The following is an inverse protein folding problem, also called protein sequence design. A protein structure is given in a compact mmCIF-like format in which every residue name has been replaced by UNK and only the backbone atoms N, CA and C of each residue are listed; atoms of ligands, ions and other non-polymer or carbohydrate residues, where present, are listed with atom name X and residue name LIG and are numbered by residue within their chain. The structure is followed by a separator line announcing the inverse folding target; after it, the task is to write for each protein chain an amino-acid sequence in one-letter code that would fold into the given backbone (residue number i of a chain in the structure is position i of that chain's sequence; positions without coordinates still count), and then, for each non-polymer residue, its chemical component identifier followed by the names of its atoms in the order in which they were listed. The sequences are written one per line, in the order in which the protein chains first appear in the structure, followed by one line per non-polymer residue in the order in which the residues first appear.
data_IF_289043420915
#
_entry.id   IF_289043420915
#
_cell.length_a   1.000
_cell.length_b   1.000
_cell.length_c   1.000
_cell.angle_alpha   90.00
_cell.angle_beta   90.00
_cell.angle_gamma   90.00
#
_symmetry.space_group_name_H-M   'P 1'
#
loop_
_entity.id
_entity.type
_entity.pdbx_description
1 polymer ?
#
# COMPACT_ATOMS: atom_id res chain seq x y z
N UNK A 1 2.00 -46.99 15.23
CA UNK A 1 1.13 -46.91 14.00
C UNK A 1 1.51 -45.26 14.35
N UNK A 2 1.93 -44.52 13.57
CA UNK A 2 1.88 -42.77 13.81
C UNK A 2 0.63 -42.68 12.94
N UNK A 3 0.51 -41.71 13.63
CA UNK A 3 -1.05 -41.04 13.02
C UNK A 3 -0.98 -39.83 11.90
N UNK A 4 -0.79 -40.22 10.79
CA UNK A 4 -0.69 -39.39 9.19
C UNK A 4 -1.74 -38.77 9.51
N UNK A 5 -1.04 -36.90 10.21
CA UNK A 5 -2.11 -35.78 10.25
C UNK A 5 -2.95 -35.92 8.93
N UNK A 6 -3.66 -35.95 8.42
CA UNK A 6 -4.55 -35.52 7.29
C UNK A 6 -4.59 -33.72 7.04
N UNK A 7 -3.73 -33.25 6.89
CA UNK A 7 -3.70 -32.16 6.27
C UNK A 7 -4.18 -31.88 5.31
N UNK A 8 -5.63 -31.09 5.32
CA UNK A 8 -7.10 -30.70 5.02
C UNK A 8 -6.04 -29.72 3.98
N UNK A 9 -6.39 -29.47 2.13
CA UNK A 9 -5.55 -28.35 1.80
C UNK A 9 -5.98 -27.20 2.22
N UNK A 10 -5.44 -26.68 2.10
CA UNK A 10 -6.06 -24.93 3.27
C UNK A 10 -6.20 -24.55 4.24
N UNK A 11 -5.60 -25.50 5.26
CA UNK A 11 -5.67 -24.79 6.59
C UNK A 11 -4.91 -23.39 6.64
N UNK A 12 -4.94 -22.64 7.77
CA UNK A 12 -4.06 -21.73 7.63
C UNK A 12 -3.18 -22.30 9.35
N UNK A 13 -1.75 -21.49 8.91
CA UNK A 13 -1.01 -22.13 9.81
C UNK A 13 -1.05 -20.91 10.79
N UNK A 14 -0.79 -21.24 12.21
CA UNK A 14 -0.62 -20.93 13.02
C UNK A 14 1.12 -19.26 13.04
N UNK A 15 1.87 -20.66 12.78
CA UNK A 15 3.26 -20.03 12.59
C UNK A 15 3.16 -18.82 11.18
N UNK A 16 2.79 -19.30 10.15
CA UNK A 16 2.93 -18.42 9.26
C UNK A 16 1.87 -17.11 9.90
N UNK A 17 1.25 -17.14 10.72
CA UNK A 17 0.76 -16.21 11.03
C UNK A 17 1.40 -14.90 11.90
N UNK A 18 2.22 -15.64 12.83
CA UNK A 18 3.05 -15.11 13.71
C UNK A 18 3.72 -14.31 12.88
N UNK A 19 4.66 -15.32 11.83
CA UNK A 19 5.79 -14.88 11.18
C UNK A 19 5.17 -13.59 10.21
N UNK A 20 3.85 -13.71 9.50
CA UNK A 20 2.85 -12.07 8.99
C UNK A 20 3.23 -11.44 10.08
N UNK A 21 2.86 -11.46 11.27
CA UNK A 21 2.68 -10.46 12.40
C UNK A 21 4.05 -9.32 12.86
N UNK A 22 5.28 -10.21 12.53
CA UNK A 22 6.22 -10.08 12.67
C UNK A 22 6.98 -8.63 12.31
N UNK A 23 6.92 -8.81 10.29
CA UNK A 23 7.05 -8.62 9.45
C UNK A 23 6.72 -7.73 8.90
N UNK A 24 5.09 -8.34 8.66
CA UNK A 24 4.18 -7.50 7.95
C UNK A 24 2.44 -7.13 9.06
N UNK A 25 2.77 -7.60 9.94
CA UNK A 25 1.87 -6.94 11.13
C UNK A 25 1.09 -5.57 11.34
N UNK A 26 2.65 -4.46 11.28
CA UNK A 26 2.18 -3.23 11.87
C UNK A 26 1.37 -2.89 10.33
N UNK A 27 1.26 -3.52 9.18
CA UNK A 27 0.61 -3.02 7.76
C UNK A 27 -0.62 -3.88 8.14
N UNK A 28 -0.52 -5.25 8.83
CA UNK A 28 -2.12 -6.18 8.81
C UNK A 28 -1.66 -6.80 7.74
N UNK A 29 -0.84 -7.37 7.75
CA UNK A 29 -0.86 -8.91 6.57
C UNK A 29 -1.31 -10.02 7.28
N UNK A 30 -1.02 -10.20 8.42
CA UNK A 30 -1.40 -11.64 8.85
C UNK A 30 -3.32 -11.70 8.91
N UNK A 31 -3.46 -10.51 8.94
CA UNK A 31 -5.18 -10.49 8.87
C UNK A 31 -5.57 -10.61 7.17
N UNK A 32 -4.91 -9.92 6.76
CA UNK A 32 -5.12 -10.74 5.06
C UNK A 32 -5.03 -12.25 5.31
N UNK A 33 -3.79 -12.53 5.93
CA UNK A 33 -3.50 -14.14 5.71
C UNK A 33 -5.13 -14.68 6.50
N UNK A 34 -5.86 -14.31 7.74
CA UNK A 34 -6.60 -14.95 8.40
C UNK A 34 -7.91 -14.38 7.67
N UNK A 35 -8.14 -13.80 6.40
CA UNK A 35 -9.63 -13.13 6.11
C UNK A 35 -10.33 -12.67 6.83
N UNK A 36 -9.69 -11.49 7.40
CA UNK A 36 -10.04 -10.72 8.20
C UNK A 36 -9.78 -8.74 7.56
N UNK A 37 -10.33 -8.56 6.26
CA UNK A 37 -10.13 -7.70 5.72
C UNK A 37 -10.51 -6.80 6.13
N UNK A 38 -11.37 -6.19 6.97
CA UNK A 38 -11.48 -4.95 7.65
C UNK A 38 -10.36 -4.68 8.60
N UNK A 39 -10.31 -5.91 9.39
CA UNK A 39 -9.23 -5.77 10.12
C UNK A 39 -7.68 -5.35 9.81
N UNK A 40 -7.55 -5.81 8.84
CA UNK A 40 -6.49 -5.68 7.95
C UNK A 40 -6.05 -4.19 7.75
N UNK A 41 -7.55 -3.48 6.59
CA UNK A 41 -7.27 -2.12 6.81
C UNK A 41 -7.28 -1.22 7.86
N UNK A 42 -7.83 -1.77 9.11
CA UNK A 42 -7.71 -0.73 10.13
C UNK A 42 -6.36 -0.89 10.56
N UNK A 43 -5.93 -2.21 10.87
CA UNK A 43 -4.25 -1.98 10.90
C UNK A 43 -3.43 -1.00 10.48
N UNK A 44 -3.71 -0.83 8.62
CA UNK A 44 -2.78 -0.77 7.67
C UNK A 44 -2.92 1.28 7.97
N UNK A 45 -4.37 1.59 8.14
CA UNK A 45 -4.76 3.04 8.68
C UNK A 45 -4.35 3.50 10.04
N UNK A 46 -3.72 2.58 10.78
CA UNK A 46 -3.46 3.20 12.09
C UNK A 46 -2.26 2.43 12.70
N UNK A 47 -1.74 1.85 11.93
CA UNK A 47 0.25 1.43 12.19
C UNK A 47 0.08 0.66 13.25
N UNK A 48 -0.84 -0.73 12.57
CA UNK A 48 -0.89 -1.71 14.03
C UNK A 48 -1.97 -1.32 14.85
N UNK A 49 -3.13 -0.44 14.95
CA UNK A 49 -3.86 -0.15 15.99
C UNK A 49 -2.86 0.44 16.94
N UNK A 50 -2.39 1.48 16.61
CA UNK A 50 -1.87 2.50 17.73
C UNK A 50 -0.63 2.25 18.05
N UNK A 51 -0.06 1.08 17.47
CA UNK A 51 1.26 0.13 18.11
C UNK A 51 0.19 -1.16 19.52
N UNK A 52 -0.37 -0.67 20.57
CA UNK A 52 -1.12 -0.97 21.32
C UNK A 52 -1.66 -2.72 20.70
N UNK A 53 -2.64 -1.97 19.62
CA UNK A 53 -3.28 -3.14 19.10
C UNK A 53 -2.35 -4.25 19.43
N UNK A 54 -1.30 -4.15 17.93
CA UNK A 54 -0.28 -4.72 17.64
C UNK A 54 0.49 -5.32 19.01
N UNK A 55 0.91 -5.03 20.04
CA UNK A 55 1.04 -6.11 20.70
C UNK A 55 0.23 -6.80 21.46
N UNK A 56 -0.83 -5.84 21.16
CA UNK A 56 -1.87 -7.11 22.52
C UNK A 56 -2.89 -8.49 21.06
N UNK A 57 -2.03 -8.48 20.29
CA UNK A 57 -2.46 -9.60 19.47
C UNK A 57 -1.70 -10.70 19.24
N UNK A 58 -0.74 -10.78 20.18
CA UNK A 58 -0.02 -11.57 19.86
C UNK A 58 -0.96 -13.16 20.53
N UNK A 59 -1.67 -12.76 21.62
CA UNK A 59 -2.62 -13.17 22.52
C UNK A 59 -3.90 -14.18 21.51
N UNK A 60 -3.86 -13.10 20.76
CA UNK A 60 -5.62 -13.24 19.86
C UNK A 60 -5.29 -14.10 18.58
N UNK A 61 -4.00 -13.83 17.88
CA UNK A 61 -3.74 -14.86 16.82
C UNK A 61 -4.03 -16.25 16.61
N UNK A 62 -3.36 -17.01 17.79
CA UNK A 62 -4.38 -18.23 17.92
C UNK A 62 -6.19 -18.78 17.77
N UNK A 63 -6.73 -17.95 18.47
CA UNK A 63 -8.22 -17.73 18.06
C UNK A 63 -8.37 -17.35 16.88
N UNK A 64 -7.83 -16.77 16.26
CA UNK A 64 -7.95 -15.91 14.79
C UNK A 64 -7.88 -16.83 13.90
N UNK A 65 -6.53 -18.40 13.91
CA UNK A 65 -6.36 -18.81 13.41
C UNK A 65 -7.68 -20.48 13.50
N UNK A 66 -8.10 -20.39 14.55
CA UNK A 66 -9.03 -20.92 14.52
C UNK A 66 -10.26 -20.77 13.72
N UNK A 67 -10.26 -19.23 13.88
CA UNK A 67 -11.62 -19.02 13.20
C UNK A 67 -11.99 -19.07 11.51
N UNK A 68 -10.51 -18.62 11.30
CA UNK A 68 -10.21 -18.97 9.72
C UNK A 68 -9.87 -20.45 9.54
N UNK A 69 -10.13 -21.48 10.16
CA UNK A 69 -10.18 -22.92 9.71
C UNK A 69 -11.01 -23.92 9.87
N UNK A 70 -12.44 -23.18 10.73
CA UNK A 70 -13.83 -23.23 11.02
C UNK A 70 -13.16 -24.88 11.94
N UNK A 71 -12.60 -24.41 12.83
CA UNK A 71 -12.12 -25.46 13.93
C UNK A 71 -13.57 -26.01 14.36
N UNK A 72 -13.50 -27.21 14.52
CA UNK A 72 -14.61 -27.69 15.34
C UNK A 72 -14.96 -27.26 17.12
N UNK A 73 -13.83 -27.03 17.56
CA UNK A 73 -13.94 -26.52 18.94
C UNK A 73 -14.46 -25.46 19.29
N UNK A 74 -13.76 -24.48 18.30
CA UNK A 74 -14.56 -23.16 17.92
C UNK A 74 -15.53 -22.57 17.68
N UNK A 75 -16.01 -23.44 16.84
CA UNK A 75 -17.38 -23.63 16.27
C UNK A 75 -18.56 -23.80 17.72
N UNK A 76 -18.18 -24.95 18.27
CA UNK A 76 -19.07 -25.51 19.58
C UNK A 76 -19.12 -24.39 20.37
N UNK A 77 -18.03 -23.48 20.71
CA UNK A 77 -17.59 -22.53 22.02
C UNK A 77 -18.65 -21.05 20.76
N UNK A 78 -18.43 -20.78 20.05
CA UNK A 78 -19.19 -19.89 19.36
C UNK A 78 -20.67 -19.91 19.37
N UNK A 79 -20.97 -21.11 19.31
CA UNK A 79 -22.51 -21.39 19.18
C UNK A 79 -23.03 -21.69 20.58
N UNK A 80 -22.05 -21.66 21.78
CA UNK A 80 -22.77 -22.17 22.97
C UNK A 80 -23.08 -20.33 23.37
N UNK A 81 -22.03 -19.34 22.67
CA UNK A 81 -21.96 -18.02 23.24
C UNK A 81 -23.18 -17.71 22.51
N UNK A 82 -23.70 -17.58 21.49
CA UNK A 82 -24.84 -17.10 20.19
C UNK A 82 -25.94 -17.75 21.16
N UNK A 83 -26.37 -18.81 21.62
CA UNK A 83 -27.32 -19.82 22.85
C UNK A 83 -27.53 -19.03 23.53
N UNK A 84 -26.86 -18.45 24.72
CA UNK A 84 -26.90 -18.22 25.88
C UNK A 84 -26.65 -16.60 25.91
N UNK A 85 -26.66 -15.85 24.77
CA UNK A 85 -26.79 -14.10 24.75
C UNK A 85 -27.44 -14.24 23.58
N UNK A 86 -28.58 -13.24 23.24
CA UNK A 86 -29.43 -13.12 22.03
C UNK A 86 -28.37 -12.35 21.57
N UNK A 87 -28.10 -11.04 22.70
CA UNK A 87 -26.94 -10.26 21.36
C UNK A 87 -25.95 -10.22 22.20
N UNK A 88 -24.31 -9.42 21.45
CA UNK A 88 -23.27 -10.03 21.57
C UNK A 88 -22.96 -9.12 22.78
N UNK A 89 -22.80 -9.40 23.95
CA UNK A 89 -21.98 -8.71 24.97
C UNK A 89 -21.62 -7.82 24.89
N UNK A 90 -21.50 -6.59 25.84
CA UNK A 90 -20.59 -5.60 25.88
C UNK A 90 -19.27 -5.60 25.51
N UNK A 91 -18.33 -5.17 24.87
CA UNK A 91 -16.50 -5.16 24.42
C UNK A 91 -16.12 -4.08 24.69
N UNK A 92 -15.63 -4.13 26.15
CA UNK A 92 -14.40 -2.88 26.17
C UNK A 92 -13.64 -2.37 24.41
N UNK A 93 -12.72 -3.27 24.73
CA UNK A 93 -11.61 -3.28 23.63
C UNK A 93 -12.15 -3.10 22.40
N UNK A 94 -13.69 -3.49 22.12
CA UNK A 94 -14.18 -3.00 20.43
C UNK A 94 -14.74 -1.86 20.62
N UNK A 95 -15.29 -0.81 21.85
CA UNK A 95 -15.89 -0.26 21.83
C UNK A 95 -14.46 1.16 21.73
N UNK A 96 -13.43 0.94 22.41
CA UNK A 96 -12.33 1.61 22.64
C UNK A 96 -11.79 1.67 21.22
N UNK A 97 -11.36 0.65 20.35
CA UNK A 97 -11.57 0.74 19.26
C UNK A 97 -12.09 1.29 18.03
N UNK A 98 -13.57 1.52 18.38
CA UNK A 98 -14.39 2.56 17.85
C UNK A 98 -14.17 3.79 17.80
N UNK A 99 -14.13 4.04 19.12
CA UNK A 99 -13.67 5.30 19.55
C UNK A 99 -12.34 6.12 18.90
N UNK A 100 -10.67 4.82 18.81
CA UNK A 100 -9.63 5.38 18.90
C UNK A 100 -9.62 5.23 16.86
N UNK A 101 -10.31 4.50 16.32
CA UNK A 101 -10.43 4.75 14.79
C UNK A 101 -11.31 5.71 14.27
N UNK A 102 -12.39 5.32 14.68
CA UNK A 102 -13.10 6.58 14.32
C UNK A 102 -12.52 8.09 14.55
N UNK A 103 -11.96 8.38 15.67
CA UNK A 103 -11.66 9.70 15.76
C UNK A 103 -10.37 9.96 14.96
N UNK A 104 -9.56 8.91 14.57
CA UNK A 104 -8.10 8.65 14.12
C UNK A 104 -8.50 9.52 12.31
N UNK A 105 -10.06 8.45 12.08
CA UNK A 105 -10.39 9.08 10.59
C UNK A 105 -10.93 10.45 10.46
N UNK A 106 -11.84 10.68 11.31
CA UNK A 106 -12.62 11.95 11.63
C UNK A 106 -11.78 13.04 11.37
N UNK A 107 -10.59 13.16 12.57
CA UNK A 107 -9.15 13.98 12.00
C UNK A 107 -8.86 13.94 10.94
N UNK A 108 -8.21 13.29 10.24
CA UNK A 108 -7.91 12.92 9.02
C UNK A 108 -9.04 13.85 7.42
N UNK A 109 -10.05 13.49 8.07
CA UNK A 109 -11.13 14.05 6.76
C UNK A 109 -11.60 15.66 7.39
N UNK A 110 -10.98 16.24 8.53
CA UNK A 110 -11.37 17.51 8.67
C UNK A 110 -9.76 18.34 8.37
N UNK A 111 -8.35 17.97 8.37
CA UNK A 111 -7.88 18.10 8.18
C UNK A 111 -7.45 18.14 6.58
N UNK A 112 -7.98 17.05 6.06
CA UNK A 112 -7.94 17.10 4.66
C UNK A 112 -8.89 18.55 3.90
N UNK A 113 -9.75 19.09 4.80
CA UNK A 113 -10.54 20.35 4.11
C UNK A 113 -9.60 21.41 4.36
N UNK A 114 -9.60 22.67 3.68
CA UNK A 114 -8.11 23.74 3.36
C UNK A 114 -9.30 24.59 4.39
N UNK A 115 -8.46 25.02 5.13
CA UNK A 115 -9.71 26.26 6.02
C UNK A 115 -9.65 27.20 5.23
N UNK A 116 -8.94 27.68 3.88
CA UNK A 116 -9.20 29.17 3.75
C UNK A 116 -9.86 28.74 2.10
N UNK A 117 -10.39 29.99 1.80
CA UNK A 117 -11.50 29.71 0.18
C UNK A 117 -10.45 29.15 -1.08
N UNK A 118 -9.87 28.34 -0.93
CA UNK A 118 -9.42 27.31 -2.45
C UNK A 118 -10.23 28.30 -3.69
N UNK A 119 -9.71 28.99 -4.25
CA UNK A 119 -10.05 29.56 -6.08
C UNK A 119 -11.22 30.61 -5.63
N UNK A 120 -11.65 30.86 -4.41
CA UNK A 120 -12.96 31.95 -4.23
C UNK A 120 -14.39 31.18 -4.11
N UNK A 121 -13.77 29.76 -3.80
CA UNK A 121 -15.12 28.83 -3.06
C UNK A 121 -14.55 28.30 -1.58
N UNK A 122 -15.80 28.68 -0.96
CA UNK A 122 -15.21 28.49 0.12
C UNK A 122 -15.82 27.04 0.94
N UNK A 123 -14.73 26.04 0.95
CA UNK A 123 -14.86 24.33 1.26
C UNK A 123 -14.88 24.09 2.25
N UNK A 124 -15.68 25.17 3.53
CA UNK A 124 -15.64 25.19 4.94
C UNK A 124 -17.31 24.02 4.98
N UNK A 125 -18.02 24.28 4.11
CA UNK A 125 -19.15 23.78 3.49
C UNK A 125 -19.16 22.25 4.12
N UNK A 126 -18.31 22.00 3.30
CA UNK A 126 -17.61 20.14 3.30
C UNK A 126 -17.76 20.01 4.94
N UNK A 127 -17.57 20.47 5.62
CA UNK A 127 -17.11 19.71 7.28
C UNK A 127 -18.93 19.38 7.80
N UNK A 128 -20.10 19.69 6.57
CA UNK A 128 -21.37 19.33 6.95
C UNK A 128 -21.31 17.83 6.22
N UNK A 129 -20.04 17.06 5.57
CA UNK A 129 -20.00 16.01 4.92
C UNK A 129 -19.18 15.31 6.21
N UNK A 130 -18.66 15.63 7.26
CA UNK A 130 -18.18 15.02 8.37
C UNK A 130 -19.08 13.63 9.07
N UNK A 131 -20.40 14.40 9.37
CA UNK A 131 -21.44 13.00 9.76
C UNK A 131 -21.87 11.77 8.17
N UNK A 132 -21.61 12.64 6.94
CA UNK A 132 -21.44 11.73 5.87
C UNK A 132 -19.88 10.59 5.14
N UNK A 133 -18.85 11.64 5.58
CA UNK A 133 -18.02 10.84 5.87
C UNK A 133 -17.83 9.52 6.52
N UNK A 134 -18.56 9.85 7.50
CA UNK A 134 -19.19 9.03 8.45
C UNK A 134 -20.53 8.08 7.74
N UNK A 135 -20.67 7.61 6.54
CA UNK A 135 -21.71 6.85 6.25
C UNK A 135 -22.28 7.08 4.68
N UNK A 136 -22.27 6.58 3.72
CA UNK A 136 -23.69 6.57 2.50
C UNK A 136 -23.74 4.98 2.57
N UNK A 137 -25.61 4.64 2.99
CA UNK A 137 -25.91 3.74 2.76
C UNK A 137 -27.23 4.63 2.48
N UNK A 138 -27.71 3.80 0.88
CA UNK A 138 -28.91 3.66 0.22
C UNK A 138 -29.53 2.77 0.71
N UNK A 139 -30.56 2.59 1.72
CA UNK A 139 -30.85 1.38 2.42
C UNK A 139 -31.92 1.50 1.22
N UNK A 140 -32.38 0.36 0.38
CA UNK A 140 -33.35 0.20 0.35
C UNK A 140 -33.71 -1.38 1.21
N UNK A 141 -35.33 -1.08 1.55
CA UNK A 141 -35.72 -2.00 2.39
C UNK A 141 -36.62 -2.93 1.49
N UNK A 142 -36.06 -3.93 1.05
CA UNK A 142 -37.44 -5.18 0.07
C UNK A 142 -38.16 -5.42 1.29
N UNK A 143 -38.96 -5.75 1.69
CA UNK A 143 -40.55 -6.32 2.59
C UNK A 143 -40.46 -7.06 2.29
N UNK A 144 -39.72 -8.52 2.21
CA UNK A 144 -40.61 -9.82 1.62
C UNK A 144 -41.81 -9.84 2.62
N UNK A 145 -42.80 -9.71 1.70
CA UNK A 145 -44.35 -9.95 1.90
C UNK A 145 -44.12 -12.08 2.15
N UNK A 146 -43.57 -12.68 3.01
CA UNK A 146 -44.02 -14.30 3.51
C UNK A 146 -45.52 -14.62 3.26
N UNK A 147 -45.35 -16.00 1.71
CA UNK A 147 -46.23 -16.70 1.46
C UNK A 147 -46.48 -17.80 2.74
N UNK A 148 -47.56 -17.70 3.42
CA UNK A 148 -47.39 -18.65 4.67
C UNK A 148 -47.64 -20.12 4.40
N UNK A 149 -47.43 -20.38 3.01
CA UNK A 149 -47.38 -22.04 2.57
C UNK A 149 -46.12 -22.88 2.36
N UNK A 150 -44.86 -22.34 2.75
CA UNK A 150 -43.73 -23.00 2.75
C UNK A 150 -42.75 -22.71 3.53
N UNK A 151 -43.00 -23.42 4.46
CA UNK A 151 -42.08 -23.87 5.58
C UNK A 151 -41.83 -25.52 5.41
N UNK A 152 -40.87 -25.65 4.76
CA UNK A 152 -39.56 -26.39 4.58
C UNK A 152 -38.81 -26.13 3.26
N UNK A 153 -37.79 -25.68 3.69
CA UNK A 153 -35.91 -26.03 2.78
C UNK A 153 -36.38 -25.10 1.96
N UNK A 154 -36.41 -23.62 2.01
CA UNK A 154 -35.90 -22.67 0.73
C UNK A 154 -35.57 -21.42 1.31
N UNK A 155 -34.30 -20.78 2.10
CA UNK A 155 -34.26 -19.70 2.62
C UNK A 155 -33.93 -19.32 1.44
N UNK A 156 -35.21 -18.11 0.55
CA UNK A 156 -34.70 -17.11 0.09
C UNK A 156 -33.35 -16.02 0.07
N UNK A 157 -32.63 -16.13 -0.48
CA UNK A 157 -31.58 -15.75 -0.17
C UNK A 157 -31.54 -13.58 -0.63
N UNK A 158 -31.49 -12.99 0.55
CA UNK A 158 -31.51 -11.96 0.17
C UNK A 158 -29.85 -11.41 -0.07
N UNK A 159 -29.49 -11.49 -1.10
CA UNK A 159 -27.89 -10.66 -1.38
C UNK A 159 -27.84 -9.02 -1.03
N UNK A 160 -27.24 -8.90 0.45
CA UNK A 160 -26.74 -7.95 0.11
C UNK A 160 -25.65 -7.87 -0.43
N UNK A 161 -25.42 -6.79 -1.90
CA UNK A 161 -24.31 -7.01 -2.44
C UNK A 161 -23.57 -5.83 -1.81
N UNK A 162 -22.39 -6.02 -1.14
CA UNK A 162 -21.45 -5.44 -0.55
C UNK A 162 -20.30 -4.49 -0.87
N UNK A 163 -21.01 -4.03 -2.55
CA UNK A 163 -19.62 -3.18 -3.43
C UNK A 163 -20.36 -2.06 -3.56
N UNK A 164 -20.66 -1.15 -2.62
CA UNK A 164 -20.79 0.20 -2.40
C UNK A 164 -20.42 0.84 -1.36
N UNK A 165 -19.75 1.70 -1.20
CA UNK A 165 -18.64 2.57 -0.59
C UNK A 165 -19.00 3.04 0.60
N UNK A 166 -18.58 2.38 1.70
CA UNK A 166 -18.70 3.15 3.30
C UNK A 166 -17.49 2.85 4.50
N UNK A 167 -17.12 3.59 4.50
CA UNK A 167 -15.99 4.16 5.66
C UNK A 167 -16.30 4.74 6.88
N UNK A 168 -17.00 4.93 7.50
CA UNK A 168 -17.58 4.91 8.83
C UNK A 168 -16.31 4.10 9.92
N UNK A 169 -15.20 4.60 10.57
CA UNK A 169 -14.60 4.29 11.79
C UNK A 169 -15.19 3.18 12.52
N UNK A 170 -16.01 3.78 13.32
CA UNK A 170 -16.86 3.12 13.98
C UNK A 170 -18.18 2.01 13.43
N UNK A 171 -18.53 2.03 12.64
CA UNK A 171 -18.67 0.40 11.62
C UNK A 171 -17.87 -0.27 11.11
N UNK A 172 -17.06 -0.09 11.50
CA UNK A 172 -15.79 -0.80 10.35
C UNK A 172 -15.28 -1.62 11.57
N UNK A 173 -14.77 -0.91 12.50
CA UNK A 173 -14.37 -1.65 13.82
C UNK A 173 -15.85 -2.86 14.62
N UNK A 174 -17.01 -2.37 14.64
CA UNK A 174 -17.74 -2.80 15.17
C UNK A 174 -18.22 -3.72 14.20
N UNK A 175 -18.14 -3.75 12.89
CA UNK A 175 -18.48 -4.98 12.08
C UNK A 175 -17.21 -6.01 11.96
N UNK A 176 -16.26 -5.88 12.39
CA UNK A 176 -14.87 -7.08 12.59
C UNK A 176 -15.24 -8.85 13.12
N UNK A 177 -15.17 -9.54 13.00
CA UNK A 177 -15.05 -11.13 13.55
C UNK A 177 -16.28 -11.36 13.81
N UNK A 178 -17.03 -11.93 14.47
CA UNK A 178 -18.28 -12.78 14.37
C UNK A 178 -19.75 -11.39 14.43
N UNK A 179 -19.37 -9.90 14.57
CA UNK A 179 -20.20 -9.25 15.50
C UNK A 179 -20.36 -8.52 13.98
N UNK A 180 -21.74 -7.96 13.71
CA UNK A 180 -22.48 -7.04 12.33
C UNK A 180 -23.78 -6.40 12.99
N UNK A 181 -23.61 -5.57 12.31
CA UNK A 181 -24.46 -3.87 12.40
C UNK A 181 -24.56 -3.06 11.57
N UNK A 182 -25.91 -2.61 11.05
CA UNK A 182 -26.05 -1.83 10.11
C UNK A 182 -25.51 -0.39 10.72
N UNK A 183 -24.80 0.58 9.76
CA UNK A 183 -24.43 1.96 9.29
C UNK A 183 -25.35 3.09 10.03
N UNK A 184 -26.68 2.41 10.28
CA UNK A 184 -27.85 3.66 9.85
C UNK A 184 -27.58 4.33 11.66
N UNK A 185 -27.63 3.48 12.57
CA UNK A 185 -27.86 3.61 13.92
C UNK A 185 -26.33 4.86 14.60
N UNK A 186 -24.94 4.00 14.40
CA UNK A 186 -24.05 5.30 15.01
C UNK A 186 -24.00 6.77 13.41
N UNK A 187 -24.62 6.25 12.48
CA UNK A 187 -24.81 7.62 11.30
C UNK A 187 -26.39 8.26 12.23
N UNK A 188 -26.94 7.89 12.53
CA UNK A 188 -28.17 8.28 13.40
C UNK A 188 -27.79 9.43 14.88
N UNK A 189 -26.53 8.52 15.73
CA UNK A 189 -26.26 9.18 16.41
C UNK A 189 -24.88 10.14 16.40
N UNK A 190 -24.31 10.07 15.15
CA UNK A 190 -23.47 11.28 15.07
C UNK A 190 -24.22 12.34 14.48
N UNK A 191 -25.44 12.77 13.87
CA UNK A 191 -26.35 13.63 13.69
C UNK A 191 -26.99 13.81 14.46
N UNK A 192 -27.53 13.15 15.55
CA UNK A 192 -28.49 14.25 16.64
C UNK A 192 -27.44 14.32 17.37
N UNK A 193 -26.01 14.48 17.39
CA UNK A 193 -24.98 14.78 18.32
C UNK A 193 -24.38 16.29 17.57
N UNK A 194 -24.91 16.09 15.82
CA UNK A 194 -24.14 17.17 15.61
C UNK A 194 -24.51 18.65 15.26
N UNK A 195 -25.87 19.03 16.29
CA UNK A 195 -26.15 20.59 16.46
C UNK A 195 -25.46 21.09 17.76
N UNK A 196 -24.31 20.10 19.07
CA UNK A 196 -23.74 20.44 20.06
C UNK A 196 -22.51 21.15 19.85
N UNK A 197 -22.34 20.99 17.99
CA UNK A 197 -21.20 21.85 17.63
C UNK A 197 -21.36 23.27 17.84
N UNK A 198 -22.72 23.61 17.83
CA UNK A 198 -22.86 25.18 17.89
C UNK A 198 -22.30 25.71 19.59
N UNK A 199 -23.02 25.24 20.39
CA UNK A 199 -22.57 25.21 21.57
C UNK A 199 -21.06 25.00 22.68
N UNK A 200 -20.29 23.95 21.71
CA UNK A 200 -19.01 23.98 21.73
C UNK A 200 -17.90 24.31 21.23
N UNK A 201 -17.23 25.41 21.67
CA UNK A 201 -16.55 26.12 20.75
C UNK A 201 -14.91 25.08 20.76
N UNK A 202 -14.40 24.37 21.27
CA UNK A 202 -13.65 23.52 20.81
C UNK A 202 -13.87 22.02 19.85
N UNK A 203 -13.18 21.82 19.01
CA UNK A 203 -13.68 21.10 18.03
C UNK A 203 -13.45 19.53 18.36
N UNK A 204 -12.24 19.30 19.13
CA UNK A 204 -12.15 18.02 19.57
C UNK A 204 -12.72 17.12 21.21
N UNK A 205 -13.76 18.82 21.48
CA UNK A 205 -14.34 18.06 22.37
C UNK A 205 -15.81 17.50 21.80
N UNK A 206 -15.97 18.42 21.08
CA UNK A 206 -17.22 18.24 19.67
C UNK A 206 -17.48 16.77 18.83
N UNK A 207 -16.03 16.80 18.87
CA UNK A 207 -16.06 15.45 18.00
C UNK A 207 -15.80 13.71 18.88
N UNK A 208 -15.37 14.00 19.78
CA UNK A 208 -15.41 12.91 21.19
C UNK A 208 -16.98 12.71 21.53
N UNK A 209 -18.13 14.12 21.51
CA UNK A 209 -19.14 13.68 21.73
C UNK A 209 -20.21 12.98 20.34
N UNK A 210 -19.98 13.54 19.40
CA UNK A 210 -20.41 13.05 18.40
C UNK A 210 -19.90 11.48 18.14
N UNK A 211 -18.15 10.94 18.58
CA UNK A 211 -18.08 10.19 18.26
C UNK A 211 -19.06 8.79 19.38
N UNK A 212 -18.29 9.64 20.75
CA UNK A 212 -19.52 8.72 21.67
C UNK A 212 -20.95 8.52 21.60
N UNK A 213 -21.35 9.24 20.81
CA UNK A 213 -22.95 9.14 20.61
C UNK A 213 -23.33 8.09 19.64
N UNK A 214 -22.55 8.22 18.33
CA UNK A 214 -22.63 7.00 17.14
C UNK A 214 -22.02 5.42 17.92
N UNK A 215 -20.73 5.51 18.85
CA UNK A 215 -20.05 4.64 19.46
C UNK A 215 -21.60 3.68 20.41
N UNK A 216 -22.05 4.65 20.69
CA UNK A 216 -23.03 3.92 21.65
C UNK A 216 -24.46 3.47 21.27
N UNK A 217 -24.86 3.81 20.16
CA UNK A 217 -25.57 4.04 18.99
C UNK A 217 -25.65 2.62 18.50
N UNK A 218 -24.18 2.48 18.15
CA UNK A 218 -23.79 1.10 17.63
C UNK A 218 -24.11 -0.01 18.13
N UNK A 219 -23.50 0.05 19.70
CA UNK A 219 -23.80 -0.90 20.23
C UNK A 219 -24.96 -1.48 20.91
N UNK A 220 -25.79 -0.20 21.38
CA UNK A 220 -27.31 -0.39 21.64
C UNK A 220 -28.18 -1.17 20.65
N UNK A 221 -28.33 -0.24 19.95
CA UNK A 221 -29.21 -0.76 18.87
C UNK A 221 -28.57 -1.68 17.65
N UNK A 222 -27.55 -1.49 17.11
CA UNK A 222 -27.08 -2.29 15.83
C UNK A 222 -26.63 -3.36 15.83
N UNK A 223 -25.77 -3.72 16.87
CA UNK A 223 -24.66 -5.06 17.53
C UNK A 223 -25.52 -6.45 17.39
N UNK A 224 -25.51 -7.44 16.70
CA UNK A 224 -25.82 -8.50 16.32
C UNK A 224 -24.71 -9.82 15.98
N UNK A 225 -25.33 -10.76 16.38
CA UNK A 225 -24.55 -12.18 16.10
C UNK A 225 -24.74 -12.38 14.56
N UNK A 226 -23.15 -12.30 14.04
CA UNK A 226 -23.35 -12.72 12.35
C UNK A 226 -23.52 -14.38 12.25
N UNK A 227 -25.31 -14.24 11.83
CA UNK A 227 -25.79 -16.10 11.69
C UNK A 227 -25.18 -16.67 10.36
N UNK A 228 -24.53 -16.04 9.24
CA UNK A 228 -23.79 -16.82 8.07
C UNK A 228 -22.29 -16.45 7.82
N UNK A 229 -21.78 -17.94 8.02
CA UNK A 229 -20.31 -17.86 7.44
C UNK A 229 -19.67 -16.81 6.22
N UNK A 230 -18.86 -16.06 6.50
CA UNK A 230 -17.88 -15.49 5.46
C UNK A 230 -17.49 -16.18 4.11
N UNK A 231 -18.75 -15.68 3.23
CA UNK A 231 -18.58 -16.21 1.63
C UNK A 231 -17.04 -15.98 1.43
N UNK A 232 -16.22 -17.14 1.19
CA UNK A 232 -14.86 -16.51 0.70
C UNK A 232 -14.36 -16.04 -0.52
N UNK A 233 -14.16 -15.15 -0.85
CA UNK A 233 -13.92 -13.93 -1.52
C UNK A 233 -12.48 -14.66 -2.53
N UNK A 234 -12.68 -14.42 -4.03
CA UNK A 234 -11.09 -14.54 -4.41
C UNK A 234 -9.78 -13.59 -4.02
N UNK A 235 -9.06 -13.34 -3.99
CA UNK A 235 -7.68 -12.42 -3.66
C UNK A 235 -7.53 -11.71 -4.25
N UNK A 236 -7.88 -11.59 -5.93
CA UNK A 236 -7.71 -10.63 -6.55
C UNK A 236 -8.90 -8.99 -5.78
N UNK A 237 -10.02 -10.02 -5.66
CA UNK A 237 -11.08 -8.86 -5.24
C UNK A 237 -11.12 -8.28 -3.71
N UNK A 238 -10.44 -9.08 -3.09
CA UNK A 238 -9.89 -8.49 -1.95
C UNK A 238 -8.79 -7.79 -2.22
N UNK A 239 -7.57 -7.87 -2.62
CA UNK A 239 -6.82 -7.15 -2.92
C UNK A 239 -7.08 -5.64 -3.98
N UNK A 240 -7.98 -5.71 -4.63
CA UNK A 240 -9.00 -4.44 -5.41
C UNK A 240 -9.30 -3.46 -4.27
N UNK A 241 -10.30 -4.74 -3.82
CA UNK A 241 -11.38 -3.74 -2.44
C UNK A 241 -10.18 -2.28 -1.70
N UNK A 242 -9.34 -3.29 -1.08
CA UNK A 242 -8.09 -2.86 -0.08
C UNK A 242 -7.19 -1.94 -0.67
N UNK A 243 -6.95 -1.88 -1.70
CA UNK A 243 -6.21 -1.07 -2.66
C UNK A 243 -6.95 0.05 -3.06
N UNK A 244 -8.41 -0.32 -3.32
CA UNK A 244 -9.53 1.25 -3.74
C UNK A 244 -9.49 2.06 -2.30
N UNK A 245 -9.64 1.26 -1.32
CA UNK A 245 -10.29 2.05 0.02
C UNK A 245 -8.43 2.63 0.39
N UNK A 246 -6.67 2.03 0.27
CA UNK A 246 -6.05 2.39 0.99
C UNK A 246 -5.72 3.77 -0.30
N UNK A 247 -5.73 4.00 -1.66
CA UNK A 247 -5.95 4.71 -2.42
C UNK A 247 -6.97 6.31 -1.90
N UNK A 248 -7.76 6.00 -1.59
CA UNK A 248 -9.04 6.86 -0.84
C UNK A 248 -8.25 7.68 0.45
N UNK A 249 -7.48 6.64 1.61
CA UNK A 249 -6.95 6.94 2.18
C UNK A 249 -5.51 7.96 1.84
N UNK A 250 -5.20 7.59 1.22
CA UNK A 250 -3.87 7.86 1.07
C UNK A 250 -4.37 9.78 0.34
N UNK A 251 -5.28 9.43 -0.41
CA UNK A 251 -5.28 11.17 -1.23
C UNK A 251 -6.13 12.17 0.48
N UNK A 252 -6.73 11.46 1.11
CA UNK A 252 -6.92 12.30 2.57
C UNK A 252 -5.14 12.63 3.26
N UNK A 253 -4.66 11.98 2.88
CA UNK A 253 -3.11 12.22 3.91
C UNK A 253 -2.49 13.49 2.39
N UNK A 254 -2.49 12.91 1.27
CA UNK A 254 -1.90 13.84 0.05
C UNK A 254 -2.32 15.22 0.50
N UNK A 255 -3.74 15.23 0.37
CA UNK A 255 -4.50 16.51 0.16
C UNK A 255 -4.43 17.28 1.72
N UNK A 256 -3.91 16.52 2.62
CA UNK A 256 -3.38 16.96 3.87
C UNK A 256 -1.98 17.89 3.84
N UNK A 257 -1.40 17.06 3.18
CA UNK A 257 0.34 17.90 3.15
C UNK A 257 0.10 18.03 2.03
N UNK A 258 -0.84 19.25 1.31
CA UNK A 258 -0.71 19.68 0.19
C UNK A 258 -1.28 21.22 0.42
N UNK A 259 -2.20 21.36 1.42
CA UNK A 259 -2.82 22.47 2.37
C UNK A 259 -1.96 22.87 3.15
N UNK A 260 -1.58 21.62 4.43
CA UNK A 260 -1.06 22.53 5.36
C UNK A 260 0.58 22.00 5.39
N UNK A 261 1.42 21.35 4.50
CA UNK A 261 2.68 21.05 4.62
C UNK A 261 3.53 22.22 4.22
N UNK A 262 4.23 22.32 4.79
CA UNK A 262 5.82 23.63 4.05
C UNK A 262 6.76 22.88 3.94
N UNK A 263 7.35 23.36 3.16
CA UNK A 263 9.22 23.20 2.56
C UNK A 263 10.09 24.55 2.75
N UNK A 264 11.20 24.65 3.59
CA UNK A 264 12.07 25.40 3.60
C UNK A 264 12.90 25.83 2.50
N UNK A 265 12.51 26.71 1.78
CA UNK A 265 14.15 27.13 0.91
C UNK A 265 15.58 27.62 1.54
N UNK A 266 16.29 27.25 0.73
CA UNK A 266 17.71 27.57 1.12
C UNK A 266 18.07 29.43 1.94
N UNK A 267 16.96 30.06 2.02
CA UNK A 267 17.41 31.05 2.30
C UNK A 267 16.46 31.13 3.66
N UNK A 268 15.46 29.75 4.15
CA UNK A 268 15.03 29.66 5.57
C UNK A 268 13.19 29.81 5.52
N UNK A 269 13.17 30.42 4.34
CA UNK A 269 12.40 30.67 4.22
C UNK A 269 11.06 29.57 4.05
N UNK A 270 9.99 29.49 5.07
CA UNK A 270 8.64 28.79 5.14
C UNK A 270 8.01 29.08 3.47
N UNK A 271 7.80 28.14 2.58
CA UNK A 271 6.84 28.19 1.30
C UNK A 271 5.84 26.62 1.30
N UNK A 272 4.71 26.95 1.37
CA UNK A 272 3.57 25.83 1.24
C UNK A 272 3.68 25.08 0.24
N UNK A 273 3.79 23.58 0.35
CA UNK A 273 3.66 22.68 -0.49
C UNK A 273 2.76 22.93 -2.15
N UNK A 274 1.88 23.68 -1.92
CA UNK A 274 0.92 23.80 -2.71
C UNK A 274 1.78 24.72 -4.04
N UNK A 275 2.10 25.69 -3.27
CA UNK A 275 2.67 26.86 -4.17
C UNK A 275 4.36 26.40 -4.86
N UNK A 276 4.77 25.79 -3.95
CA UNK A 276 6.39 24.96 -4.21
C UNK A 276 6.03 24.13 -5.30
N UNK A 277 5.06 23.26 -5.22
CA UNK A 277 4.63 22.76 -6.30
C UNK A 277 4.03 23.04 -7.81
N UNK A 278 3.58 24.09 -7.47
CA UNK A 278 2.60 25.42 -8.55
C UNK A 278 4.00 25.61 -9.48
N UNK A 279 5.02 26.35 -8.73
CA UNK A 279 6.06 27.27 -9.07
C UNK A 279 7.14 25.79 -10.06
N UNK A 280 6.81 24.92 -9.00
CA UNK A 280 7.50 23.88 -10.01
C UNK A 280 7.43 23.28 -10.75
N UNK A 281 6.09 22.83 -11.20
CA UNK A 281 5.15 22.94 -12.72
C UNK A 281 5.19 23.47 -13.85
N UNK A 282 5.14 25.12 -13.02
CA UNK A 282 5.22 26.31 -14.14
C UNK A 282 7.02 26.84 -14.42
N UNK A 283 7.89 25.97 -13.80
CA UNK A 283 9.17 26.01 -14.09
C UNK A 283 9.90 25.95 -15.47
N UNK A 284 10.93 26.70 -15.91
CA UNK A 284 11.48 26.86 -17.42
C UNK A 284 11.65 25.01 -17.39
N UNK A 285 12.47 24.25 -16.33
CA UNK A 285 13.29 22.76 -16.26
C UNK A 285 12.21 22.11 -16.44
N UNK A 286 10.15 22.50 -15.69
CA UNK A 286 9.61 21.31 -15.84
C UNK A 286 8.92 21.48 -17.50
N UNK A 287 8.83 22.77 -18.32
CA UNK A 287 8.31 22.86 -19.34
C UNK A 287 9.59 21.67 -20.54
N UNK A 288 10.74 21.79 -20.27
CA UNK A 288 11.71 21.22 -21.07
C UNK A 288 12.10 19.97 -20.69
N UNK A 289 11.63 19.25 -19.14
CA UNK A 289 11.48 17.74 -19.37
C UNK A 289 9.84 17.48 -20.09
N UNK A 290 8.82 18.13 -20.13
CA UNK A 290 7.72 18.05 -20.79
C UNK A 290 8.05 17.75 -22.47
N UNK A 291 8.92 18.56 -22.69
CA UNK A 291 9.29 18.66 -23.98
C UNK A 291 9.87 17.67 -24.28
N UNK A 292 11.34 17.41 -23.86
CA UNK A 292 12.07 16.03 -24.03
C UNK A 292 11.25 14.67 -24.13
N UNK A 293 10.08 14.64 -22.90
CA UNK A 293 9.41 13.42 -22.96
C UNK A 293 8.61 13.49 -24.22
N UNK A 294 7.90 14.74 -24.60
CA UNK A 294 7.36 14.47 -25.88
C UNK A 294 7.70 13.81 -27.44
N UNK A 295 9.58 15.03 -27.27
CA UNK A 295 10.53 14.89 -28.49
C UNK A 295 10.77 12.66 -28.31
N UNK A 296 11.15 12.51 -27.23
CA UNK A 296 11.12 11.39 -27.18
C UNK A 296 10.48 10.28 -27.80
N UNK A 297 9.08 10.68 -27.11
CA UNK A 297 7.85 9.79 -27.56
C UNK A 297 7.60 9.85 -29.30
N UNK A 298 7.50 11.11 -29.87
CA UNK A 298 7.80 11.01 -31.20
C UNK A 298 8.59 10.34 -31.94
N UNK A 299 10.02 10.34 -31.34
CA UNK A 299 11.27 9.34 -31.66
C UNK A 299 10.55 7.98 -31.88
N UNK A 300 10.32 7.63 -30.84
CA UNK A 300 9.68 6.32 -30.56
C UNK A 300 8.57 5.61 -31.18
N UNK A 301 7.68 6.67 -31.80
CA UNK A 301 6.27 6.29 -32.77
C UNK A 301 7.26 6.18 -34.30
N UNK A 302 8.65 6.90 -35.01
CA UNK A 302 9.45 6.68 -35.83
C UNK A 302 10.49 5.84 -35.76
N UNK A 303 11.06 5.28 -34.84
CA UNK A 303 12.25 4.48 -34.79
C UNK A 303 12.17 3.18 -34.16
N UNK A 304 10.79 3.12 -33.48
CA UNK A 304 10.22 2.11 -32.41
C UNK A 304 11.07 1.98 -30.88
N UNK A 305 10.44 1.53 -29.89
CA UNK A 305 10.92 1.66 -28.74
C UNK A 305 12.19 1.33 -27.93
N UNK A 306 12.74 0.21 -28.93
CA UNK A 306 14.02 -0.26 -29.12
C UNK A 306 15.03 0.45 -29.28
N UNK A 307 15.09 1.04 -30.22
CA UNK A 307 16.25 2.34 -30.35
C UNK A 307 16.15 3.66 -29.48
N UNK A 308 15.18 3.72 -28.42
CA UNK A 308 15.08 4.64 -27.84
C UNK A 308 15.67 3.70 -26.83
N UNK A 309 15.31 2.39 -26.35
CA UNK A 309 15.85 1.78 -24.88
C UNK A 309 17.25 2.03 -25.15
N UNK A 310 17.47 1.35 -26.17
CA UNK A 310 19.84 1.25 -26.63
C UNK A 310 19.95 2.80 -26.39
N UNK A 311 19.80 3.85 -26.88
CA UNK A 311 19.90 5.37 -26.79
C UNK A 311 20.35 5.76 -25.10
N UNK A 312 19.37 5.61 -24.61
CA UNK A 312 18.95 5.55 -22.87
C UNK A 312 20.07 4.87 -22.23
N UNK A 313 20.50 3.52 -23.00
CA UNK A 313 21.31 2.72 -21.79
C UNK A 313 22.96 3.21 -22.80
N UNK A 314 23.38 3.54 -23.97
CA UNK A 314 24.26 3.84 -24.14
C UNK A 314 24.66 5.33 -23.42
N UNK A 315 23.27 6.50 -23.31
CA UNK A 315 24.05 7.47 -22.51
C UNK A 315 23.98 7.42 -21.01
N UNK A 316 23.38 6.32 -20.55
CA UNK A 316 23.51 5.38 -19.03
C UNK A 316 24.80 4.80 -18.72
N UNK A 317 25.74 4.74 -19.73
CA UNK A 317 27.13 4.25 -19.66
C UNK A 317 28.47 5.36 -20.47
N UNK A 318 28.26 6.49 -19.97
CA UNK A 318 29.36 7.16 -20.36
C UNK A 318 30.61 7.25 -20.72
N UNK A 319 30.67 6.23 -20.22
CA UNK A 319 32.38 5.69 -20.06
C UNK A 319 32.21 4.16 -21.04
N UNK A 320 31.76 3.69 -21.48
CA UNK A 320 31.22 2.25 -22.38
C UNK A 320 31.76 1.03 -21.35
N UNK A 321 31.79 1.03 -20.09
CA UNK A 321 32.34 0.32 -19.03
C UNK A 321 31.22 -0.92 -19.83
N UNK A 322 30.40 -0.99 -19.80
CA UNK A 322 29.58 -2.37 -19.40
C UNK A 322 29.27 -2.67 -20.85
N UNK A 323 29.29 -1.73 -22.15
CA UNK A 323 29.79 -2.73 -22.97
C UNK A 323 30.85 -3.48 -23.37
N UNK A 324 32.09 -2.97 -22.94
CA UNK A 324 33.83 -3.58 -22.73
C UNK A 324 33.24 -5.15 -21.82
N UNK A 325 32.84 -4.66 -20.81
CA UNK A 325 32.65 -6.31 -20.03
C UNK A 325 31.67 -7.38 -20.99
N UNK A 326 31.25 -6.48 -21.48
CA UNK A 326 29.99 -7.51 -22.23
C UNK A 326 30.69 -8.27 -23.84
N UNK A 327 31.77 -7.10 -23.93
CA UNK A 327 32.79 -7.39 -25.49
C UNK A 327 33.72 -8.48 -25.36
N UNK A 328 34.54 -8.56 -23.82
CA UNK A 328 35.65 -9.20 -23.42
C UNK A 328 34.88 -10.92 -23.16
N UNK A 329 33.46 -10.43 -22.34
CA UNK A 329 32.79 -11.87 -21.93
C UNK A 329 33.45 -11.73 -20.62
N UNK A 330 33.39 -10.84 -19.66
CA UNK A 330 33.68 -10.63 -18.32
C UNK A 330 33.14 -10.37 -17.51
N UNK A 331 32.90 -10.74 -15.90
CA UNK A 331 31.84 -10.45 -15.29
C UNK A 331 32.29 -8.66 -14.51
N UNK A 332 31.54 -7.58 -14.12
CA UNK A 332 31.78 -6.76 -13.35
C UNK A 332 32.63 -6.75 -12.35
N UNK A 333 32.91 -7.69 -11.50
CA UNK A 333 33.94 -8.29 -10.63
C UNK A 333 35.01 -8.73 -11.02
N UNK A 334 35.13 -8.77 -12.17
CA UNK A 334 36.43 -9.92 -12.46
C UNK A 334 37.66 -8.51 -12.09
N UNK A 335 38.52 -9.40 -12.10
CA UNK A 335 39.92 -8.62 -11.24
C UNK A 335 40.42 -8.15 -12.44
N UNK A 336 41.65 -7.65 -12.51
CA UNK A 336 42.51 -6.92 -13.98
C UNK A 336 43.16 -7.92 -14.13
N UNK A 337 43.57 -8.71 -13.28
CA UNK A 337 44.37 -10.35 -14.44
C UNK A 337 43.74 -10.98 -15.16
N UNK A 338 42.04 -10.88 -14.54
CA UNK A 338 41.43 -11.93 -15.34
C UNK A 338 41.13 -11.29 -16.86
N UNK A 339 40.77 -9.32 -16.57
CA UNK A 339 40.08 -8.96 -18.41
C UNK A 339 41.50 -9.14 -18.57
N UNK A 340 43.03 -8.65 -18.64
CA UNK A 340 43.77 -8.49 -19.10
C UNK A 340 44.34 -10.25 -19.39
N UNK A 341 44.37 -11.45 -18.58
CA UNK A 341 44.31 -12.37 -19.23
C UNK A 341 43.47 -13.08 -20.41
N UNK A 342 41.92 -12.68 -20.42
CA UNK A 342 41.15 -12.85 -21.11
C UNK A 342 41.14 -11.67 -22.68
N UNK A 343 41.40 -10.88 -22.17
CA UNK A 343 41.80 -9.99 -23.53
C UNK A 343 43.03 -10.36 -23.97
N UNK A 344 44.46 -11.01 -23.83
CA UNK A 344 45.22 -12.16 -24.22
C UNK A 344 44.92 -13.09 -25.01
N UNK A 345 43.42 -13.46 -24.54
CA UNK A 345 42.92 -15.16 -25.22
C UNK A 345 42.05 -14.33 -26.33
N UNK A 346 42.07 -13.43 -26.48
CA UNK A 346 40.30 -12.75 -27.66
C UNK A 346 41.53 -12.34 -28.45
N UNK A 347 42.09 -11.49 -28.39
CA UNK A 347 43.28 -10.89 -28.95
C UNK A 347 44.24 -11.71 -29.83
N UNK A 348 44.55 -12.95 -29.44
CA UNK A 348 45.61 -14.24 -30.31
C UNK A 348 44.50 -15.10 -31.03
N UNK A 349 43.11 -14.78 -30.60
CA UNK A 349 42.23 -15.71 -31.40
C UNK A 349 41.86 -14.85 -32.77
N UNK A 350 41.39 -13.71 -32.44
CA UNK A 350 41.52 -12.70 -33.62
C UNK A 350 42.17 -11.56 -34.08
N UNK A 351 43.07 -12.41 -34.38
CA UNK A 351 44.28 -11.72 -35.05
C UNK A 351 44.07 -11.70 -36.63
N UNK A 352 44.43 -10.28 -37.30
CA UNK A 352 44.27 -10.64 -38.61
C UNK A 352 45.25 -11.53 -39.96
N UNK A 353 46.59 -11.81 -38.70
CA UNK A 353 47.40 -12.51 -39.75
C UNK A 353 47.07 -14.40 -39.47
N UNK A 354 46.71 -14.16 -38.96
CA UNK A 354 46.24 -15.56 -38.24
C UNK A 354 44.89 -16.43 -39.63
N UNK A 355 44.29 -15.45 -40.26
CA UNK A 355 43.22 -15.52 -41.54
C UNK A 355 44.00 -15.42 -42.97
N UNK A 356 43.46 -16.37 -43.96
CA UNK A 356 44.01 -16.49 -45.01
C UNK A 356 43.17 -15.58 -45.78
N UNK A 357 42.08 -16.01 -45.72
CA UNK A 357 40.55 -15.00 -46.61
C UNK A 357 40.30 -13.83 -46.23
N UNK A 358 40.31 -13.17 -47.43
CA UNK A 358 39.96 -11.70 -47.89
C UNK A 358 38.98 -11.07 -47.01
N UNK A 359 37.82 -12.04 -46.81
CA UNK A 359 36.27 -11.51 -45.97
C UNK A 359 36.57 -11.87 -44.45
N UNK A 360 37.16 -13.04 -44.29
CA UNK A 360 37.07 -13.20 -43.19
C UNK A 360 38.45 -12.55 -42.08
N UNK A 361 39.44 -12.13 -42.82
CA UNK A 361 40.54 -10.64 -42.55
C UNK A 361 39.67 -9.81 -41.96
N UNK A 362 38.78 -9.14 -42.31
CA UNK A 362 38.21 -7.99 -42.14
C UNK A 362 37.14 -8.74 -40.69
N UNK A 363 36.77 -9.45 -40.78
CA UNK A 363 35.87 -9.23 -39.85
C UNK A 363 36.57 -9.94 -38.29
N UNK A 364 38.01 -10.62 -38.59
CA UNK A 364 38.78 -10.53 -37.41
C UNK A 364 38.96 -9.21 -37.33
N UNK A 365 39.73 -8.58 -38.17
CA UNK A 365 40.08 -7.36 -37.89
C UNK A 365 39.21 -6.23 -37.52
N UNK A 366 37.77 -6.46 -37.21
CA UNK A 366 37.05 -5.51 -36.87
C UNK A 366 36.80 -6.01 -35.42
N UNK A 367 36.96 -7.37 -35.35
CA UNK A 367 36.62 -8.18 -33.70
C UNK A 367 37.80 -7.72 -32.98
N UNK A 368 38.78 -7.59 -33.69
CA UNK A 368 40.48 -7.32 -32.83
C UNK A 368 40.32 -6.23 -32.28
N UNK A 369 40.16 -4.83 -33.16
CA UNK A 369 39.47 -3.66 -32.19
C UNK A 369 38.31 -3.65 -31.59
N UNK A 370 37.44 -3.84 -31.25
CA UNK A 370 36.69 -4.06 -30.34
C UNK A 370 37.40 -4.50 -29.82
N UNK A 371 37.66 -5.61 -29.20
CA UNK A 371 38.85 -6.07 -28.18
C UNK A 371 39.55 -5.15 -27.33
N UNK A 372 40.22 -4.74 -28.20
CA UNK A 372 41.36 -3.80 -27.78
C UNK A 372 40.58 -2.19 -27.18
N UNK A 373 39.77 -1.70 -28.04
CA UNK A 373 38.60 -0.54 -27.34
C UNK A 373 38.16 -1.23 -26.44
N UNK A 374 37.63 -2.25 -25.56
CA UNK A 374 37.24 -2.71 -24.61
C UNK A 374 37.92 -2.36 -23.58
N UNK A 375 39.30 -3.49 -23.53
CA UNK A 375 39.96 -3.58 -22.47
C UNK A 375 40.56 -2.29 -22.34
N UNK A 376 40.89 -0.95 -23.28
CA UNK A 376 41.45 -0.05 -22.87
C UNK A 376 40.47 0.97 -22.21
N UNK A 377 39.07 0.68 -22.19
CA UNK A 377 38.26 1.39 -21.48
C UNK A 377 38.25 0.95 -19.50
N UNK A 378 37.86 -0.77 -20.16
CA UNK A 378 38.34 -1.17 -18.32
C UNK A 378 39.66 -0.63 -18.07
N UNK A 379 41.01 -0.84 -18.33
CA UNK A 379 42.22 -0.68 -17.92
C UNK A 379 41.96 1.47 -17.60
N UNK A 380 41.48 2.25 -18.02
CA UNK A 380 41.68 3.47 -18.09
C UNK A 380 40.34 3.84 -16.91
N UNK A 381 39.55 3.25 -16.73
CA UNK A 381 38.53 3.23 -15.66
C UNK A 381 39.12 2.78 -14.68
N UNK A 382 39.91 1.37 -14.24
CA UNK A 382 40.54 1.01 -13.28
C UNK A 382 41.45 1.89 -12.77
N UNK A 383 42.25 2.71 -13.57
CA UNK A 383 43.14 3.74 -13.03
C UNK A 383 42.54 5.21 -12.68
N UNK A 384 41.75 5.32 -12.78
CA UNK A 384 40.84 6.44 -13.07
C UNK A 384 40.15 6.43 -11.03
N UNK A 385 39.62 5.15 -10.42
CA UNK A 385 38.66 4.81 -9.82
C UNK A 385 40.46 4.83 -8.71
N UNK A 386 41.26 4.42 -9.28
CA UNK A 386 42.61 4.14 -8.21
C UNK A 386 43.52 5.52 -7.96
N UNK A 387 43.33 6.25 -8.52
CA UNK A 387 43.61 8.19 -8.67
C UNK A 387 42.83 8.45 -7.77
N UNK A 388 41.20 7.99 -8.13
CA UNK A 388 40.54 8.83 -7.08
C UNK A 388 40.26 8.20 -5.10
N UNK A 389 40.54 6.57 -5.19
CA UNK A 389 40.53 6.45 -4.19
C UNK A 389 41.98 7.47 -3.38
N UNK A 390 43.01 7.30 -4.12
CA UNK A 390 44.42 8.19 -3.35
C UNK A 390 43.86 9.56 -3.08
N UNK A 391 43.15 10.19 -3.94
CA UNK A 391 42.66 11.20 -3.50
C UNK A 391 42.29 11.51 -1.84
N UNK A 392 40.94 10.76 -2.05
CA UNK A 392 40.08 10.62 -0.82
C UNK A 392 40.95 10.09 0.42
N UNK A 393 41.58 9.47 0.31
CA UNK A 393 43.03 9.03 1.51
C UNK A 393 43.46 9.91 1.57
N UNK A 394 44.41 10.94 1.04
CA UNK A 394 44.84 12.39 1.21
C UNK A 394 44.21 13.22 1.73
N UNK A 395 42.69 13.81 1.41
CA UNK A 395 42.23 14.76 2.12
C UNK A 395 41.27 14.10 3.63
N UNK A 396 41.47 12.92 3.79
CA UNK A 396 41.17 12.03 5.12
C UNK A 396 42.33 11.97 5.92
N UNK A 397 43.32 12.10 5.54
CA UNK A 397 44.77 12.38 6.44
C UNK A 397 45.28 13.67 6.47
N UNK A 398 43.97 14.80 5.66
CA UNK A 398 44.56 16.13 6.08
C UNK A 398 43.30 17.39 6.79
N UNK A 399 42.64 16.52 7.35
CA UNK A 399 41.06 16.76 8.17
C UNK A 399 41.63 16.75 9.87
#
# INVERSE_FOLDING_TARGET
MAAKSSTMPGKKSIFVAYFMWLFTGIFGGHHFYLRRDRHAFVWWTTLGGFIVGWLGEIFRIPRYVREANDDPQYVEELARRVIQNKKPPFSMNRFTGMLMVGYSWAQMTMFAIPPDSFWGINLRYLNLLIPVALGLDKARRQVVKGNKDKAKTEISVCDMDDSKAKPEGVWTVGNIGNEEGSLKWPLLGAFAAYPIRYYVFDDSIWFTIMLLASACAFDSYSKRWRRTPKKKTHNVKRVSILATCACIYLSLWCSYLYFHGTITDSEGDEVPIYEALHHFFTSPWWLDVKQCIAETYQYAQHHGWYEVWKQIIDLSDPHGEQNAYRVLGVNRDSSQSEITSVWRKLSRENHPDKVKDEAERRAAQERFMEIQQAYEILSNSKHRRNRRNKKDNSDEINI
#
